data_IF_622154022197
#
_entry.id   IF_622154022197
#
_cell.length_a   1.000
_cell.length_b   1.000
_cell.length_c   1.000
_cell.angle_alpha   90.00
_cell.angle_beta   90.00
_cell.angle_gamma   90.00
#
_symmetry.space_group_name_H-M   'P 1'
#
loop_
_entity.id
_entity.type
_entity.pdbx_description
1 polymer ?
#
# COMPACT_ATOMS: atom_id res chain seq x y z
N UNK A 1 -25.29 1.92 -1.66
CA UNK A 1 -24.55 1.37 -0.45
C UNK A 1 -24.66 2.55 0.69
N UNK A 2 -25.25 3.82 0.53
CA UNK A 2 -25.46 4.68 1.40
C UNK A 2 -24.26 4.90 2.06
N UNK A 3 -22.98 5.28 1.30
CA UNK A 3 -21.49 5.60 2.67
C UNK A 3 -21.51 6.90 1.56
N UNK A 4 -20.50 7.54 2.30
CA UNK A 4 -19.58 9.12 1.62
C UNK A 4 -18.33 8.65 1.56
N UNK A 5 -17.82 8.89 -0.08
CA UNK A 5 -16.51 8.99 -0.27
C UNK A 5 -15.90 9.37 0.25
N UNK A 6 -14.79 9.19 1.22
CA UNK A 6 -13.84 10.19 2.45
C UNK A 6 -13.43 11.09 1.54
N UNK A 7 -12.71 11.40 0.62
CA UNK A 7 -11.58 11.99 -0.17
C UNK A 7 -12.78 12.87 -0.58
N UNK A 8 -13.40 12.80 -1.20
CA UNK A 8 -14.17 14.14 -1.50
C UNK A 8 -14.16 15.13 -0.48
N UNK A 9 -13.67 16.55 -0.43
CA UNK A 9 -13.51 17.80 -0.02
C UNK A 9 -12.65 17.45 1.03
N UNK A 10 -12.12 16.61 1.48
CA UNK A 10 -10.90 15.97 2.63
C UNK A 10 -9.62 17.06 2.43
N UNK A 11 -9.67 17.98 3.41
CA UNK A 11 -9.03 19.13 2.90
C UNK A 11 -9.09 19.56 1.35
N UNK A 12 -10.15 19.79 0.51
CA UNK A 12 -10.61 20.13 -0.50
C UNK A 12 -9.61 19.55 -1.65
N UNK A 13 -9.43 18.02 -1.26
CA UNK A 13 -9.40 17.19 -3.07
C UNK A 13 -10.70 16.89 -3.80
N UNK A 14 -10.00 17.06 -4.84
CA UNK A 14 -11.79 17.56 -5.65
C UNK A 14 -12.61 16.28 -6.50
N UNK A 15 -11.59 14.70 -5.91
CA UNK A 15 -12.56 13.69 -6.40
C UNK A 15 -13.14 13.20 -5.18
N UNK A 16 -13.57 11.64 -5.48
CA UNK A 16 -14.06 10.65 -4.56
C UNK A 16 -13.07 9.36 -4.40
N UNK A 17 -12.24 9.50 -5.58
CA UNK A 17 -11.07 8.66 -5.13
C UNK A 17 -9.51 9.03 -5.68
N UNK A 18 -8.72 8.45 -5.57
CA UNK A 18 -7.17 8.81 -5.51
C UNK A 18 -7.67 7.61 -7.21
N UNK A 19 -6.57 7.69 -7.90
CA UNK A 19 -6.07 6.89 -8.83
C UNK A 19 -4.40 7.18 -9.52
N UNK A 20 -3.35 6.89 -8.97
CA UNK A 20 -2.49 6.70 -9.29
C UNK A 20 -1.73 6.02 -10.09
N UNK A 21 -1.16 6.92 -10.60
CA UNK A 21 -0.34 5.93 -12.59
C UNK A 21 1.07 5.77 -12.50
N UNK A 22 1.67 4.55 -12.83
CA UNK A 22 3.10 4.76 -13.26
C UNK A 22 4.02 5.43 -11.93
N UNK A 23 3.97 6.33 -11.78
CA UNK A 23 5.35 7.52 -10.99
C UNK A 23 4.54 8.01 -10.23
N UNK A 24 3.26 7.87 -10.28
CA UNK A 24 2.66 8.89 -9.12
C UNK A 24 2.64 7.50 -7.37
N UNK A 25 2.87 8.10 -6.82
CA UNK A 25 3.19 7.48 -5.62
C UNK A 25 1.63 7.23 -5.01
N UNK A 26 0.91 8.25 -4.51
CA UNK A 26 -0.38 8.15 -3.98
C UNK A 26 -1.07 9.76 -4.53
N UNK A 27 -2.16 9.98 -3.97
CA UNK A 27 -3.19 10.99 -4.24
C UNK A 27 -3.56 11.53 -5.99
N UNK A 28 -3.42 10.44 -6.75
CA UNK A 28 -3.47 10.65 -8.46
C UNK A 28 -4.72 11.23 -8.27
N UNK A 29 -5.09 12.79 -9.03
CA UNK A 29 -6.85 12.89 -8.86
C UNK A 29 -7.33 12.23 -10.59
N UNK A 30 -8.25 11.17 -10.44
CA UNK A 30 -9.04 10.87 -11.87
C UNK A 30 -9.10 12.26 -12.70
N UNK A 31 -8.59 12.27 -14.24
CA UNK A 31 -8.67 12.83 -15.20
C UNK A 31 -8.92 11.72 -16.14
N UNK A 32 -8.38 13.19 -17.37
CA UNK A 32 -9.39 12.54 -18.97
C UNK A 32 -7.91 11.56 -19.38
N UNK A 33 -6.97 11.22 -18.81
CA UNK A 33 -6.20 10.09 -19.33
C UNK A 33 -6.13 8.69 -19.53
N UNK A 34 -6.63 8.51 -20.42
CA UNK A 34 -6.77 6.82 -20.64
C UNK A 34 -6.01 6.04 -20.30
N UNK A 35 -5.89 5.25 -19.84
CA UNK A 35 -4.92 3.78 -19.16
C UNK A 35 -4.32 3.12 -20.59
N UNK A 36 -2.79 3.17 -20.53
CA UNK A 36 -2.27 2.70 -21.67
C UNK A 36 -1.91 1.05 -21.67
N UNK A 37 -1.73 -0.06 -22.39
CA UNK A 37 -1.15 -1.25 -21.88
C UNK A 37 0.31 -1.22 -21.01
N UNK A 38 -0.02 -2.14 -20.28
CA UNK A 38 1.42 -2.29 -19.27
C UNK A 38 1.19 -1.46 -18.40
N UNK A 39 0.38 0.11 -18.28
CA UNK A 39 0.10 1.07 -16.92
C UNK A 39 -0.22 0.22 -15.61
N UNK A 40 0.29 0.69 -14.60
CA UNK A 40 0.04 -0.04 -13.41
C UNK A 40 -0.72 1.09 -12.97
N UNK A 41 -1.93 0.98 -12.48
CA UNK A 41 -2.74 1.66 -11.42
C UNK A 41 -3.19 1.76 -10.30
N UNK A 42 -3.17 2.43 -9.28
CA UNK A 42 -3.23 2.13 -7.90
C UNK A 42 -4.87 2.58 -8.08
N UNK A 43 -5.94 2.05 -7.31
CA UNK A 43 -6.99 2.51 -7.34
C UNK A 43 -7.02 3.09 -5.86
N UNK A 44 -7.43 4.05 -4.95
CA UNK A 44 -7.56 4.14 -3.38
C UNK A 44 -9.08 4.43 -2.61
N UNK A 45 -9.35 3.52 -2.49
CA UNK A 45 -10.94 3.68 -1.92
C UNK A 45 -10.91 3.86 -0.20
N UNK A 46 -11.33 5.01 0.08
CA UNK A 46 -11.75 5.27 1.65
C UNK A 46 -13.43 5.23 1.26
N UNK A 47 -14.51 4.53 2.23
CA UNK A 47 -15.77 4.70 2.45
C UNK A 47 -16.08 5.43 3.46
N UNK A 48 -17.18 6.44 4.04
CA UNK A 48 -17.07 6.64 5.70
C UNK A 48 -18.92 6.12 5.61
N UNK A 49 -19.47 5.13 6.25
CA UNK A 49 -20.79 5.14 6.61
C UNK A 49 -21.09 4.77 8.06
N UNK A 50 -22.34 5.10 8.39
CA UNK A 50 -22.73 5.09 9.86
C UNK A 50 -21.57 5.92 11.09
N UNK A 51 -20.57 6.80 10.38
CA UNK A 51 -19.80 7.67 11.85
C UNK A 51 -18.46 6.98 11.11
N UNK A 52 -18.15 6.06 10.74
CA UNK A 52 -16.93 5.06 10.30
C UNK A 52 -16.58 5.28 9.36
N UNK A 53 -15.01 5.35 8.97
CA UNK A 53 -14.67 5.05 7.92
C UNK A 53 -14.11 4.05 7.48
N UNK A 54 -13.73 3.30 6.67
CA UNK A 54 -12.93 1.95 6.23
C UNK A 54 -12.21 2.34 4.79
N UNK A 55 -10.90 1.89 4.99
CA UNK A 55 -9.91 2.35 3.62
C UNK A 55 -8.67 0.98 3.03
N UNK A 56 -8.98 1.15 1.88
CA UNK A 56 -7.95 0.14 1.27
C UNK A 56 -7.53 0.62 -0.38
N UNK A 57 -6.76 -0.11 -0.52
CA UNK A 57 -6.20 0.09 -2.40
C UNK A 57 -5.33 -1.04 -2.65
N UNK A 58 -5.58 -0.66 -3.76
CA UNK A 58 -4.32 -2.20 -4.63
C UNK A 58 -3.76 -1.93 -5.89
N UNK A 59 -2.94 -2.17 -6.42
CA UNK A 59 -2.31 -1.15 -7.42
C UNK A 59 -2.94 -2.86 -8.69
N UNK A 60 -2.82 -2.19 -9.96
CA UNK A 60 -3.50 -3.22 -11.03
C UNK A 60 -2.56 -2.83 -12.36
N UNK A 61 -2.28 -4.16 -13.06
CA UNK A 61 -1.56 -3.72 -14.18
C UNK A 61 -2.65 -4.05 -15.41
N UNK A 62 -2.19 -2.90 -16.29
CA UNK A 62 -3.24 -2.95 -17.00
C UNK A 62 -2.65 -4.12 -18.24
N UNK A 63 -3.81 -5.01 -18.84
CA UNK A 63 -3.45 -5.94 -19.84
C UNK A 63 -2.19 -5.09 -21.23
N UNK A 64 -1.39 -6.26 -21.41
CA UNK A 64 -0.57 -6.09 -22.79
C UNK A 64 -1.06 -7.32 -23.63
N UNK A 65 -2.32 -7.39 -23.97
CA UNK A 65 -2.24 -8.19 -24.96
C UNK A 65 -0.99 -8.53 -26.22
N UNK A 66 -0.78 -7.60 -26.82
CA UNK A 66 0.12 -7.13 -28.02
C UNK A 66 0.98 -7.26 -27.80
N UNK A 67 1.32 -7.09 -26.51
CA UNK A 67 2.92 -7.74 -25.79
C UNK A 67 4.02 -6.33 -26.22
N UNK A 68 3.36 -5.31 -26.35
CA UNK A 68 4.37 -3.89 -27.05
C UNK A 68 4.86 -3.81 -25.80
N UNK A 69 5.13 -3.88 -24.52
CA UNK A 69 5.68 -3.68 -23.65
C UNK A 69 7.04 -3.96 -23.62
N UNK A 70 8.16 -3.04 -23.10
CA UNK A 70 9.08 -3.60 -23.27
C UNK A 70 9.03 -4.66 -22.26
N UNK A 71 10.07 -5.80 -22.11
CA UNK A 71 10.72 -7.06 -21.58
C UNK A 71 10.63 -6.71 -20.33
N UNK A 72 11.80 -5.41 -20.46
CA UNK A 72 12.63 -5.60 -18.94
C UNK A 72 11.76 -3.98 -18.28
N UNK A 73 10.87 -3.77 -19.10
CA UNK A 73 9.76 -3.35 -18.00
C UNK A 73 8.59 -3.70 -17.53
N UNK A 74 8.00 -4.66 -18.17
CA UNK A 74 7.20 -5.40 -17.97
C UNK A 74 7.89 -6.58 -16.72
N UNK A 75 8.55 -6.68 -16.52
CA UNK A 75 10.02 -7.38 -15.44
C UNK A 75 9.82 -6.60 -14.06
N UNK A 76 10.13 -5.19 -14.26
CA UNK A 76 10.58 -4.23 -13.39
C UNK A 76 9.22 -4.00 -12.74
N UNK A 77 7.94 -4.16 -13.55
CA UNK A 77 7.07 -3.99 -13.01
C UNK A 77 6.08 -4.97 -12.23
N UNK A 78 6.03 -6.09 -12.96
CA UNK A 78 5.50 -7.27 -11.68
C UNK A 78 6.53 -7.28 -10.67
N UNK A 79 7.89 -7.61 -10.62
CA UNK A 79 8.72 -7.15 -9.35
C UNK A 79 8.55 -5.64 -8.45
N UNK A 80 7.83 -4.94 -9.11
CA UNK A 80 7.29 -3.89 -8.12
C UNK A 80 5.94 -4.13 -7.63
N UNK A 81 4.93 -4.61 -8.36
CA UNK A 81 3.88 -5.19 -7.76
C UNK A 81 3.92 -6.41 -6.63
N UNK A 82 4.13 -7.12 -7.40
CA UNK A 82 4.69 -8.08 -5.97
C UNK A 82 5.35 -8.07 -5.06
N UNK A 83 6.34 -7.55 -4.97
CA UNK A 83 7.16 -6.90 -3.65
C UNK A 83 6.34 -5.75 -2.67
N UNK A 84 5.75 -5.38 -3.22
CA UNK A 84 4.72 -4.37 -2.68
C UNK A 84 3.39 -4.69 -1.52
N UNK A 85 2.64 -5.85 -2.61
CA UNK A 85 1.94 -6.76 -1.74
C UNK A 85 2.62 -7.23 -0.79
N UNK A 86 3.53 -8.33 -0.96
CA UNK A 86 4.36 -9.06 -0.36
C UNK A 86 4.70 -8.33 1.30
N UNK A 87 5.42 -7.12 1.02
CA UNK A 87 5.67 -6.10 2.02
C UNK A 87 4.45 -6.01 3.07
N UNK A 88 3.52 -5.28 2.25
CA UNK A 88 2.38 -5.07 3.02
C UNK A 88 1.79 -6.22 3.91
N UNK A 89 1.47 -7.55 3.09
CA UNK A 89 1.46 -8.60 4.15
C UNK A 89 2.08 -9.48 4.96
N UNK A 90 3.68 -9.36 4.36
CA UNK A 90 4.50 -10.05 5.95
C UNK A 90 4.52 -9.02 6.52
N UNK A 91 4.16 -7.85 6.34
CA UNK A 91 4.44 -7.11 8.27
C UNK A 91 2.50 -6.68 9.13
N UNK A 92 1.46 -7.09 8.31
CA UNK A 92 0.48 -7.69 8.75
C UNK A 92 0.09 -8.90 9.32
N UNK A 93 1.11 -9.73 8.81
CA UNK A 93 0.81 -11.50 9.47
C UNK A 93 1.75 -10.88 10.88
N UNK A 94 3.02 -9.65 11.26
CA UNK A 94 3.24 -9.96 12.36
C UNK A 94 2.61 -8.82 13.83
N UNK A 95 1.43 -8.46 13.02
CA UNK A 95 0.55 -7.26 13.86
C UNK A 95 -0.45 -8.42 14.92
N UNK A 96 0.09 -7.97 16.26
CA UNK A 96 -0.83 -8.73 17.22
C UNK A 96 -0.14 -7.99 18.11
N UNK A 97 -1.50 -8.11 19.33
CA UNK A 97 -0.77 -7.35 21.00
C UNK A 97 0.36 -7.38 21.16
N UNK A 98 1.48 -6.32 21.92
CA UNK A 98 2.36 -6.19 22.28
C UNK A 98 3.45 -6.01 21.06
N UNK A 99 3.13 -5.69 20.14
CA UNK A 99 4.62 -5.24 19.07
C UNK A 99 4.50 -4.14 18.59
N UNK A 100 5.32 -3.06 18.73
CA UNK A 100 5.56 -1.95 18.17
C UNK A 100 5.38 -1.55 16.67
N UNK A 101 4.63 -0.34 16.79
CA UNK A 101 4.17 -0.20 15.06
C UNK A 101 5.09 0.22 14.50
N UNK A 102 6.29 0.91 14.84
CA UNK A 102 7.71 0.61 14.27
C UNK A 102 8.61 -0.41 13.73
N UNK A 103 7.97 -1.55 14.21
CA UNK A 103 8.56 -3.07 13.80
C UNK A 103 8.01 -3.05 12.55
N UNK A 104 7.03 -2.93 12.31
CA UNK A 104 6.22 -2.36 10.51
C UNK A 104 7.14 -2.37 9.44
N UNK A 105 7.59 -1.12 9.66
CA UNK A 105 8.89 -0.47 8.87
C UNK A 105 10.27 -1.86 8.80
N UNK A 106 10.61 -2.08 9.44
CA UNK A 106 11.80 -3.14 9.03
C UNK A 106 11.28 -4.08 8.48
N UNK A 107 10.33 -4.88 8.53
CA UNK A 107 9.63 -5.90 8.05
C UNK A 107 9.77 -5.67 6.28
N UNK A 108 8.44 -4.51 6.38
CA UNK A 108 8.48 -3.61 5.04
C UNK A 108 9.73 -3.62 4.50
N UNK A 109 11.00 -3.03 4.48
CA UNK A 109 11.50 -2.24 4.10
C UNK A 109 12.67 -3.52 3.47
N UNK A 110 12.90 -4.47 4.80
CA UNK A 110 13.53 -5.73 4.47
C UNK A 110 13.04 -6.45 3.17
N UNK A 111 11.50 -6.45 2.57
CA UNK A 111 11.15 -7.28 1.89
C UNK A 111 11.29 -6.11 0.60
N UNK A 112 11.64 -4.90 0.52
CA UNK A 112 11.48 -4.29 -0.66
C UNK A 112 12.85 -4.32 -0.76
N UNK A 113 13.88 -3.77 0.26
CA UNK A 113 15.71 -3.94 -0.24
C UNK A 113 15.86 -5.37 -0.90
N UNK A 114 15.64 -6.60 -0.57
CA UNK A 114 15.16 -7.95 -1.07
C UNK A 114 14.64 -8.08 -2.69
N UNK A 115 13.80 -7.30 -2.92
CA UNK A 115 13.38 -6.77 -3.94
C UNK A 115 13.89 -5.53 -4.97
N UNK A 116 14.64 -4.81 -4.46
CA UNK A 116 15.91 -3.91 -5.13
C UNK A 116 14.77 -2.37 -5.71
N UNK A 117 13.80 -2.66 -4.19
CA UNK A 117 12.62 -1.33 -4.28
C UNK A 117 13.52 -0.38 -3.20
N UNK A 118 12.99 0.92 -3.21
CA UNK A 118 13.05 1.96 -2.16
C UNK A 118 11.82 1.86 -1.85
N UNK A 119 11.52 2.19 -0.09
CA UNK A 119 10.28 2.38 0.61
C UNK A 119 10.20 4.09 0.82
N UNK A 120 9.42 4.66 0.05
CA UNK A 120 8.38 6.51 0.31
C UNK A 120 8.90 6.30 1.81
N UNK A 121 8.93 8.10 2.52
CA UNK A 121 9.53 8.03 4.09
C UNK A 121 8.20 9.21 4.16
N UNK A 122 7.93 10.23 3.35
CA UNK A 122 6.78 11.17 3.37
C UNK A 122 5.63 11.21 3.81
N UNK A 123 4.74 9.36 3.55
CA UNK A 123 3.80 9.04 4.22
C UNK A 123 4.00 7.61 4.83
N UNK A 124 2.38 7.69 5.77
CA UNK A 124 2.48 6.61 6.39
C UNK A 124 0.99 5.95 6.31
N UNK A 125 0.63 4.76 7.06
CA UNK A 125 -0.47 4.10 7.63
C UNK A 125 -0.88 5.33 8.88
N UNK A 126 -1.96 5.09 9.01
CA UNK A 126 -2.51 6.09 9.84
C UNK A 126 -3.44 4.69 10.54
N UNK A 127 -3.59 5.35 12.09
CA UNK A 127 -5.52 5.07 12.43
C UNK A 127 -6.79 5.38 11.34
N UNK A 128 -7.72 4.78 11.09
CA UNK A 128 -8.71 4.40 10.86
C UNK A 128 -9.95 4.07 11.73
N UNK A 129 -11.27 5.19 11.85
CA UNK A 129 -12.15 4.78 12.88
C UNK A 129 -13.22 6.03 12.36
N UNK A 130 -13.75 6.44 13.57
CA UNK A 130 -14.54 7.86 13.84
C UNK A 130 -13.39 9.37 12.79
N UNK A 131 -12.62 9.35 13.02
CA UNK A 131 -11.79 10.00 11.78
C UNK A 131 -11.29 9.27 10.74
N UNK A 132 -11.14 9.94 9.76
CA UNK A 132 -10.16 9.27 8.17
C UNK A 132 -8.76 9.23 8.79
N UNK A 133 -8.46 10.33 9.24
CA UNK A 133 -6.54 9.60 9.34
C UNK A 133 -6.39 10.31 11.24
N UNK A 134 -5.80 9.46 12.11
CA UNK A 134 -5.24 9.42 13.10
C UNK A 134 -4.55 9.03 13.73
N UNK A 135 -4.19 8.96 14.83
CA UNK A 135 -2.68 8.31 15.39
C UNK A 135 -3.84 6.49 15.47
N UNK A 136 -2.28 5.39 15.52
CA UNK A 136 -1.18 5.94 15.01
C UNK A 136 -0.52 6.40 13.99
N UNK A 137 0.34 6.73 13.49
CA UNK A 137 1.02 6.88 12.58
C UNK A 137 1.69 5.76 12.56
N UNK A 138 2.06 5.05 11.16
CA UNK A 138 2.47 3.76 11.19
C UNK A 138 3.46 3.73 9.89
N UNK A 139 4.86 4.50 10.08
CA UNK A 139 5.74 4.43 8.86
C UNK A 139 6.13 3.31 8.48
N UNK A 140 6.31 3.17 7.59
CA UNK A 140 7.19 1.93 6.55
C UNK A 140 8.17 1.83 6.37
N UNK A 141 8.99 2.31 6.71
CA UNK A 141 10.60 2.34 6.68
C UNK A 141 11.24 1.80 7.49
N UNK A 142 12.44 1.08 7.51
CA UNK A 142 13.16 0.88 8.79
C UNK A 142 14.00 1.72 9.82
N UNK A 143 13.83 1.57 11.01
CA UNK A 143 14.86 2.76 11.90
C UNK A 143 13.91 4.02 12.22
N UNK A 144 12.32 3.95 11.64
CA UNK A 144 11.45 5.19 12.08
C UNK A 144 11.25 4.86 13.64
N UNK A 145 10.69 6.19 13.65
CA UNK A 145 10.45 6.74 15.23
C UNK A 145 9.25 6.84 16.09
N UNK A 146 8.47 5.72 15.15
CA UNK A 146 7.14 5.69 15.65
C UNK A 146 6.83 4.79 16.70
N UNK A 147 6.00 5.99 17.68
CA UNK A 147 5.98 5.72 19.64
C UNK A 147 4.15 4.81 19.62
N UNK A 148 4.60 4.02 20.45
CA UNK A 148 3.42 2.97 20.74
C UNK A 148 3.22 1.74 20.51
N UNK A 149 2.67 1.09 20.67
CA UNK A 149 2.31 -0.52 21.04
C UNK A 149 0.90 -0.76 20.93
N UNK A 150 1.32 -1.85 20.02
CA UNK A 150 -0.49 -2.83 19.36
C UNK A 150 -0.99 -3.55 21.06
N UNK A 151 -2.54 -3.23 20.69
CA UNK A 151 -3.29 -3.71 21.74
C UNK A 151 -4.29 -4.18 21.21
N UNK A 152 -5.25 -4.65 21.61
CA UNK A 152 -6.50 -5.46 21.33
C UNK A 152 -7.71 -3.91 20.95
N UNK A 153 -8.15 -4.26 19.52
CA UNK A 153 -9.09 -3.24 19.26
C UNK A 153 -8.36 -2.25 18.85
N UNK A 154 -7.56 -1.66 18.57
CA UNK A 154 -6.65 -0.56 17.43
C UNK A 154 -7.05 -0.80 16.16
N UNK A 155 -7.39 -0.46 15.68
CA UNK A 155 -8.07 -0.18 13.95
C UNK A 155 -7.14 0.58 13.13
N UNK A 156 -6.35 0.52 12.17
CA UNK A 156 -5.41 0.98 11.51
C UNK A 156 -4.53 0.71 10.11
N UNK A 157 -4.43 1.55 9.35
CA UNK A 157 -3.99 0.92 8.05
C UNK A 157 -2.69 0.72 8.00
N UNK A 158 -2.41 -0.14 6.93
CA UNK A 158 -0.66 -0.42 6.54
C UNK A 158 -0.80 -0.38 5.15
N UNK A 159 0.65 0.54 4.48
CA UNK A 159 -0.16 0.69 3.29
C UNK A 159 1.23 1.39 2.27
N UNK A 160 2.05 0.38 2.79
CA UNK A 160 3.37 0.46 2.26
C UNK A 160 3.42 1.15 0.73
N UNK A 161 4.31 2.09 0.17
CA UNK A 161 4.48 2.59 -1.24
C UNK A 161 5.99 2.37 -1.45
N UNK A 162 5.99 1.35 -2.49
CA UNK A 162 7.55 1.35 -2.90
C UNK A 162 7.72 1.73 -4.24
N UNK A 163 9.17 1.94 -4.35
CA UNK A 163 9.27 2.46 -5.93
C UNK A 163 11.04 1.52 -6.65
N UNK A 164 10.33 1.33 -7.87
CA UNK A 164 11.50 0.94 -8.43
C UNK A 164 12.76 1.49 -8.63
N UNK A 165 12.90 3.42 -7.77
CA UNK A 165 14.18 3.71 -8.37
C UNK A 165 14.09 4.55 -6.72
N UNK A 166 14.36 5.88 -6.97
CA UNK A 166 14.62 6.85 -5.29
C UNK A 166 13.09 6.57 -4.53
N UNK A 167 13.78 6.70 -3.02
CA UNK A 167 12.15 6.95 -2.06
C UNK A 167 11.65 8.44 -1.79
N UNK A 168 12.54 9.12 -2.69
CA UNK A 168 12.34 10.80 -3.01
C UNK A 168 11.02 10.95 -3.50
N UNK A 169 10.56 11.75 -3.24
CA UNK A 169 9.14 11.78 -3.87
C UNK A 169 9.41 13.65 -4.27
N UNK A 170 8.28 14.22 -5.08
CA UNK A 170 7.80 15.87 -5.13
C UNK A 170 6.54 15.50 -5.53
N UNK A 171 5.71 16.91 -4.82
CA UNK A 171 4.30 17.24 -5.35
C UNK A 171 4.37 17.88 -6.23
N UNK A 172 2.92 17.71 -7.07
CA UNK A 172 2.80 18.50 -8.08
C UNK A 172 1.91 19.75 -7.50
N UNK A 173 2.08 20.50 -8.38
CA UNK A 173 1.03 21.92 -8.53
C UNK A 173 -0.23 21.94 -8.19
N UNK A 174 -0.92 20.74 -7.92
CA UNK A 174 -2.13 20.18 -7.69
C UNK A 174 -2.24 20.31 -6.29
N UNK A 175 -1.14 20.20 -5.20
CA UNK A 175 -0.79 20.25 -4.20
C UNK A 175 -1.32 19.11 -3.53
N UNK A 176 -1.58 17.94 -4.58
CA UNK A 176 -1.71 16.47 -4.05
C UNK A 176 -1.03 15.35 -4.83
N UNK A 177 -0.59 15.36 -5.93
CA UNK A 177 -0.23 14.15 -6.37
C UNK A 177 1.26 14.24 -6.45
N UNK A 178 1.82 13.14 -5.49
CA UNK A 178 3.01 12.84 -5.32
C UNK A 178 3.67 11.69 -6.44
N UNK A 179 4.50 12.36 -6.73
CA UNK A 179 5.69 11.26 -7.86
C UNK A 179 6.65 11.28 -7.18
N UNK A 180 7.25 10.01 -8.00
CA UNK A 180 8.58 9.98 -7.64
C UNK A 180 9.35 10.67 -8.65
N UNK A 181 10.34 11.62 -7.64
CA UNK A 181 11.49 12.35 -8.17
C UNK A 181 12.26 11.82 -9.27
N UNK A 182 12.78 10.48 -9.93
CA UNK A 182 13.31 10.15 -10.94
C UNK A 182 12.44 9.64 -12.06
N UNK A 183 10.86 9.72 -11.90
CA UNK A 183 10.13 9.52 -12.58
C UNK A 183 9.84 7.49 -13.25
N UNK A 184 10.86 7.29 -11.97
CA UNK A 184 10.22 5.68 -11.75
C UNK A 184 8.85 5.14 -11.24
N UNK A 185 8.49 4.07 -11.53
CA UNK A 185 7.11 3.54 -11.01
C UNK A 185 6.98 3.24 -9.94
N UNK A 186 6.25 3.84 -9.11
CA UNK A 186 5.55 3.30 -7.61
C UNK A 186 4.17 2.55 -7.43
N UNK A 187 4.68 1.96 -6.93
CA UNK A 187 3.53 1.01 -6.51
C UNK A 187 2.92 1.31 -4.71
N UNK A 188 1.35 0.75 -4.57
CA UNK A 188 1.00 1.00 -2.98
C UNK A 188 -0.28 -0.15 -2.98
N UNK A 189 -0.25 -0.88 -1.95
CA UNK A 189 -1.20 -1.60 -1.38
C UNK A 189 -1.76 -1.26 0.11
N UNK A 190 -2.83 -1.49 0.32
CA UNK A 190 -3.40 -1.27 1.41
C UNK A 190 -4.51 -1.80 2.32
N UNK A 191 -4.32 -2.73 3.33
CA UNK A 191 -5.67 -2.58 3.97
C UNK A 191 -5.68 -2.09 5.47
N UNK A 192 -7.07 -1.73 6.07
CA UNK A 192 -7.60 -2.01 7.21
C UNK A 192 -7.62 -3.32 7.97
N UNK A 193 -6.93 -2.89 9.03
CA UNK A 193 -6.79 -4.11 10.01
C UNK A 193 -7.17 -3.74 11.65
N UNK A 194 -7.51 -5.26 11.72
CA UNK A 194 -8.22 -4.76 13.43
C UNK A 194 -7.47 -5.79 14.41
N UNK A 195 -6.97 -5.24 15.79
CA UNK A 195 -6.24 -5.73 16.36
C UNK A 195 -6.89 -7.47 17.00
N UNK A 196 -6.83 -8.20 17.01
CA UNK A 196 -7.35 -9.33 18.19
C UNK A 196 -7.00 -9.97 18.89
N UNK A 197 -7.49 -10.90 20.00
CA UNK A 197 -6.39 -11.29 21.19
C UNK A 197 -4.95 -11.67 21.17
N UNK A 198 -4.57 -12.49 20.11
CA UNK A 198 -3.59 -13.04 19.54
C UNK A 198 -3.00 -12.95 17.94
N UNK A 199 -3.61 -11.81 17.64
CA UNK A 199 -3.35 -11.73 16.04
C UNK A 199 -3.93 -10.08 15.35
N UNK A 200 -4.55 -10.73 14.10
CA UNK A 200 -4.96 -9.31 13.37
C UNK A 200 -5.79 -10.07 12.77
N UNK A 201 -7.47 -9.44 12.34
CA UNK A 201 -8.10 -9.57 11.43
C UNK A 201 -7.95 -8.18 9.93
N UNK A 202 -8.30 -8.64 9.20
CA UNK A 202 -8.12 -7.62 7.75
C UNK A 202 -9.42 -7.59 7.62
N UNK A 203 -10.11 -5.97 8.20
CA UNK A 203 -11.55 -5.93 7.56
C UNK A 203 -11.88 -5.73 6.14
N UNK A 204 -10.79 -5.49 5.20
CA UNK A 204 -10.80 -5.22 3.65
C UNK A 204 -10.15 -6.18 3.21
N UNK A 205 -9.91 -7.27 3.98
CA UNK A 205 -9.47 -8.67 2.87
C UNK A 205 -10.52 -8.95 1.74
N UNK A 206 -9.60 -9.35 0.70
CA UNK A 206 -10.09 -9.39 -0.77
C UNK A 206 -10.94 -10.72 -0.68
N UNK A 207 -12.47 -11.20 -1.70
CA UNK A 207 -13.24 -11.91 -1.55
C UNK A 207 -13.07 -12.99 -2.74
N UNK A 208 -12.88 -14.37 -2.46
CA UNK A 208 -12.76 -15.26 -4.11
C UNK A 208 -13.69 -14.64 -5.20
N UNK A 209 -14.01 -13.21 -5.40
CA UNK A 209 -14.80 -13.08 -6.45
C UNK A 209 -13.88 -11.33 -6.72
N UNK A 210 -12.92 -11.14 -6.00
CA UNK A 210 -12.38 -10.04 -6.06
C UNK A 210 -11.28 -10.10 -7.60
N UNK A 211 -11.19 -9.17 -8.38
CA UNK A 211 -10.79 -9.11 -9.91
C UNK A 211 -9.21 -9.12 -9.64
N UNK A 212 -8.73 -10.32 -10.48
CA UNK A 212 -7.12 -10.43 -10.49
C UNK A 212 -6.38 -9.01 -10.14
N UNK A 213 -5.35 -8.46 -9.80
CA UNK A 213 -4.02 -7.51 -9.77
C UNK A 213 -2.86 -7.44 -10.72
N UNK A 214 -3.56 -8.91 -12.00
CA UNK A 214 -2.43 -9.52 -13.20
C UNK A 214 -1.21 -10.37 -12.64
N UNK A 215 -1.08 -10.74 -11.10
CA UNK A 215 -0.32 -11.76 -10.81
C UNK A 215 -0.87 -12.86 -9.97
N UNK A 216 -0.26 -13.61 -9.56
CA UNK A 216 -0.81 -14.55 -8.70
C UNK A 216 -0.03 -14.08 -7.14
N UNK A 217 -0.80 -13.55 -6.51
CA UNK A 217 -0.77 -13.03 -4.59
C UNK A 217 0.09 -13.74 -3.77
N UNK A 218 -0.69 -14.92 -4.00
CA UNK A 218 0.09 -16.16 -2.85
C UNK A 218 1.65 -16.57 -3.23
N UNK A 219 1.77 -16.78 -4.39
CA UNK A 219 2.75 -17.36 -4.77
C UNK A 219 3.85 -16.18 -5.05
N UNK A 220 3.63 -14.39 -5.22
CA UNK A 220 4.20 -13.40 -4.91
C UNK A 220 4.89 -13.59 -3.42
N UNK A 221 3.72 -13.35 -2.10
CA UNK A 221 3.84 -13.62 -1.13
C UNK A 221 5.28 -14.70 -0.52
N UNK A 222 4.65 -15.96 -0.92
CA UNK A 222 5.93 -16.93 -0.28
C UNK A 222 7.31 -16.70 -1.15
N UNK A 223 7.31 -16.33 -2.26
CA UNK A 223 8.97 -16.24 -2.80
C UNK A 223 9.41 -14.71 -2.15
N UNK A 224 8.62 -13.70 -1.78
CA UNK A 224 9.15 -12.34 -1.74
C UNK A 224 9.54 -12.68 0.21
N UNK A 225 8.75 -13.67 0.51
CA UNK A 225 8.99 -14.03 2.16
C UNK A 225 10.43 -14.92 2.04
N UNK A 226 10.13 -15.57 1.21
CA UNK A 226 11.73 -17.19 0.98
C UNK A 226 12.39 -16.18 0.97
N UNK A 227 12.87 -15.00 -0.22
CA UNK A 227 14.11 -14.42 -0.57
C UNK A 227 14.08 -13.81 0.84
N UNK A 228 13.23 -12.62 1.53
CA UNK A 228 13.79 -11.86 2.70
C UNK A 228 14.01 -12.51 3.98
N UNK A 229 13.92 -14.14 3.50
CA UNK A 229 13.98 -14.79 5.10
C UNK A 229 13.54 -14.50 6.37
N UNK A 230 11.74 -14.64 5.94
CA UNK A 230 10.69 -14.22 7.09
C UNK A 230 9.83 -15.53 7.64
N UNK A 231 9.89 -16.67 6.21
CA UNK A 231 9.77 -17.79 7.01
C UNK A 231 9.92 -18.27 7.91
N UNK A 232 10.99 -18.10 8.44
CA UNK A 232 11.73 -18.44 9.77
C UNK A 232 11.03 -18.17 10.86
N UNK A 233 10.34 -19.31 11.59
CA UNK A 233 9.95 -19.02 12.79
C UNK A 233 10.51 -17.97 13.98
N UNK A 234 10.39 -16.99 14.44
CA UNK A 234 11.39 -16.10 15.28
C UNK A 234 11.61 -16.95 16.50
N UNK A 235 12.99 -17.01 16.44
CA UNK A 235 13.39 -17.75 17.43
C UNK A 235 13.60 -17.08 19.06
N UNK A 236 12.52 -16.96 19.10
CA UNK A 236 12.07 -16.57 20.87
C UNK A 236 10.84 -17.22 21.26
#
# INVERSE_FOLDING_TARGET
HDCYPSPLNYYHFPRSVCVSVNEVICHGMPDERAFEPGDIVNVDITLYHNGMHADLNETYIVPDPEGVVNKALAHDTKRLVEGTYASMMSAIEECKPGIMYRDLGNTIQKVANHQGLSVVKSYCGHGVRDLFHCAPNVPHYAKNKAIGVMKKGNAFTVEPMLNLGTYKDRTWPDDWTSVTLDGKRSAQFEHTIILADNGVEILTARLPESPSCGFDMDAALARCKQEAGLNKPSKH
#
